data_IF_731267990113
#
_entry.id   IF_731267990113
#
_cell.length_a   1.000
_cell.length_b   1.000
_cell.length_c   1.000
_cell.angle_alpha   90.00
_cell.angle_beta   90.00
_cell.angle_gamma   90.00
#
_symmetry.space_group_name_H-M   'P 1'
#
loop_
_entity.id
_entity.type
_entity.pdbx_description
1 polymer ?
#
# COMPACT_ATOMS: atom_id res chain seq x y z
N UNK A 1 9.22 17.03 -4.57
CA UNK A 1 9.28 15.19 -4.78
C UNK A 1 10.48 15.42 -5.51
N UNK A 2 11.36 14.58 -6.14
CA UNK A 2 11.59 14.54 -7.33
C UNK A 2 10.74 13.59 -8.33
N UNK A 3 11.44 13.21 -9.32
CA UNK A 3 10.43 12.65 -10.14
C UNK A 3 11.12 11.13 -9.71
N UNK A 4 9.40 10.12 -9.55
CA UNK A 4 9.98 9.22 -9.60
C UNK A 4 9.37 7.61 -10.38
N UNK A 5 9.92 6.48 -10.45
CA UNK A 5 9.05 5.41 -11.20
C UNK A 5 8.54 4.60 -10.16
N UNK A 6 7.55 4.15 -10.27
CA UNK A 6 7.00 3.46 -9.67
C UNK A 6 6.10 1.86 -10.09
N UNK A 7 5.97 0.93 -9.12
CA UNK A 7 5.43 -0.17 -9.71
C UNK A 7 4.17 -0.71 -8.76
N UNK A 8 3.10 -1.12 -8.98
CA UNK A 8 2.08 -1.93 -8.04
C UNK A 8 1.61 -3.02 -8.77
N UNK A 9 1.59 -4.04 -8.00
CA UNK A 9 1.41 -5.45 -8.57
C UNK A 9 0.08 -5.79 -8.50
N UNK A 10 -1.03 -6.34 -9.12
CA UNK A 10 -1.76 -7.22 -9.10
C UNK A 10 -1.05 -8.58 -8.66
N UNK A 11 -1.00 -9.04 -7.41
CA UNK A 11 -0.66 -10.25 -7.35
C UNK A 11 -1.32 -11.53 -6.69
N UNK A 12 -1.13 -12.62 -6.93
CA UNK A 12 -1.67 -13.89 -6.37
C UNK A 12 -0.93 -14.29 -5.15
N UNK A 13 -1.28 -13.87 -4.03
CA UNK A 13 -1.25 -14.78 -2.50
C UNK A 13 -1.79 -16.00 -2.46
N UNK A 14 -1.38 -17.13 -1.80
CA UNK A 14 -1.68 -17.95 -0.98
C UNK A 14 -1.86 -18.19 0.73
N UNK A 15 -2.73 -18.11 0.86
CA UNK A 15 -2.80 -18.19 2.41
C UNK A 15 -2.09 -18.98 2.98
N UNK A 16 -1.14 -18.90 4.05
CA UNK A 16 -0.10 -19.82 5.14
C UNK A 16 1.07 -20.04 4.47
N UNK A 17 1.18 -20.12 2.81
CA UNK A 17 2.42 -20.69 2.05
C UNK A 17 3.12 -19.45 1.99
N UNK A 18 4.01 -18.79 2.87
CA UNK A 18 5.09 -17.54 2.91
C UNK A 18 5.66 -17.88 1.55
N UNK A 19 6.84 -19.32 1.79
CA UNK A 19 7.77 -19.77 0.89
C UNK A 19 7.66 -19.21 -0.79
N UNK A 20 6.34 -19.93 -1.00
CA UNK A 20 5.93 -19.72 -2.58
C UNK A 20 5.24 -18.34 -2.98
N UNK A 21 4.77 -17.58 -2.15
CA UNK A 21 4.77 -16.03 -1.91
C UNK A 21 6.05 -15.33 -1.92
N UNK A 22 7.22 -15.19 -1.42
CA UNK A 22 8.30 -15.22 -1.68
C UNK A 22 8.45 -15.04 -3.01
N UNK A 23 9.04 -16.47 -3.41
CA UNK A 23 9.79 -16.87 -4.31
C UNK A 23 8.85 -16.41 -5.48
N UNK A 24 7.56 -16.08 -5.61
CA UNK A 24 6.98 -15.24 -7.01
C UNK A 24 7.47 -13.65 -6.31
N UNK A 25 7.38 -13.24 -5.18
CA UNK A 25 8.09 -11.94 -4.95
C UNK A 25 9.45 -11.76 -5.92
N UNK A 26 10.05 -12.50 -5.68
CA UNK A 26 11.14 -12.24 -6.27
C UNK A 26 11.17 -12.36 -7.54
N UNK A 27 10.75 -12.69 -8.47
CA UNK A 27 10.42 -12.78 -10.00
C UNK A 27 9.83 -11.34 -9.98
N UNK A 28 9.05 -10.85 -9.98
CA UNK A 28 8.40 -9.66 -9.93
C UNK A 28 9.18 -8.42 -9.82
N UNK A 29 10.03 -8.47 -8.17
CA UNK A 29 11.35 -7.44 -8.20
C UNK A 29 11.64 -7.49 -9.09
N UNK A 30 12.54 -8.49 -9.81
CA UNK A 30 13.78 -8.18 -10.62
C UNK A 30 12.86 -7.94 -12.07
N UNK A 31 12.00 -8.24 -12.09
CA UNK A 31 11.18 -7.59 -13.53
C UNK A 31 10.65 -6.29 -13.43
N UNK A 32 10.53 -5.82 -12.33
CA UNK A 32 10.08 -4.42 -11.81
C UNK A 32 11.52 -3.14 -12.48
N UNK A 33 12.49 -3.88 -10.98
CA UNK A 33 13.79 -3.36 -11.04
C UNK A 33 14.63 -3.35 -12.71
N UNK A 34 14.41 -4.36 -13.78
CA UNK A 34 14.58 -4.48 -15.07
C UNK A 34 13.89 -3.21 -15.78
N UNK A 35 12.31 -3.19 -15.44
CA UNK A 35 12.08 -1.72 -15.93
C UNK A 35 11.95 -0.33 -15.51
N UNK A 36 12.84 -0.42 -14.70
CA UNK A 36 13.48 0.96 -14.14
C UNK A 36 12.75 1.50 -13.16
N UNK A 37 11.73 0.62 -12.32
CA UNK A 37 10.90 1.42 -10.95
C UNK A 37 11.98 1.32 -9.95
N UNK A 38 11.90 2.46 -9.36
CA UNK A 38 12.42 2.64 -8.00
C UNK A 38 11.99 2.02 -6.49
N UNK A 39 10.89 2.28 -6.63
CA UNK A 39 9.67 1.39 -5.60
C UNK A 39 8.94 0.22 -6.49
N UNK A 40 8.68 -0.87 -5.75
CA UNK A 40 7.92 -1.63 -6.13
C UNK A 40 6.72 -2.20 -4.72
N UNK A 41 5.36 -1.76 -4.89
CA UNK A 41 4.04 -2.04 -4.01
C UNK A 41 3.86 -3.18 -4.42
N UNK A 42 3.57 -4.03 -3.14
CA UNK A 42 2.64 -5.26 -3.41
C UNK A 42 1.24 -5.26 -2.80
N UNK A 43 0.29 -5.96 -2.55
CA UNK A 43 -0.93 -5.89 -2.17
C UNK A 43 -0.43 -6.14 -0.80
N UNK A 44 -1.86 -5.93 0.10
CA UNK A 44 -2.13 -6.17 1.98
C UNK A 44 -1.84 -7.41 1.46
N UNK A 45 -1.09 -7.81 2.59
CA UNK A 45 -0.77 -9.68 3.15
C UNK A 45 0.09 -10.42 2.50
N UNK A 46 0.77 -9.79 0.99
CA UNK A 46 1.23 -10.92 0.12
C UNK A 46 1.59 -11.58 0.39
N UNK A 47 2.53 -11.84 1.74
CA UNK A 47 4.04 -12.41 2.07
C UNK A 47 3.60 -13.69 2.56
N UNK A 48 2.56 -13.08 3.74
CA UNK A 48 1.38 -14.59 4.37
C UNK A 48 0.44 -15.23 3.97
N UNK A 49 0.27 -14.26 2.78
CA UNK A 49 -1.56 -14.47 2.25
C UNK A 49 -2.63 -14.03 2.86
N UNK A 50 -3.91 -13.53 2.52
CA UNK A 50 -4.62 -12.57 3.30
C UNK A 50 -6.13 -13.90 3.64
N UNK A 51 -6.19 -14.00 4.81
CA UNK A 51 -7.51 -15.11 5.17
C UNK A 51 -7.94 -14.16 6.61
N UNK A 52 -9.48 -14.26 6.85
CA UNK A 52 -10.62 -13.82 7.53
C UNK A 52 -10.47 -14.90 8.73
N UNK A 53 -10.02 -15.87 8.53
CA UNK A 53 -9.44 -17.27 9.37
C UNK A 53 -8.61 -16.81 10.24
N UNK A 54 -8.92 -17.39 11.57
CA UNK A 54 -7.87 -17.47 12.90
C UNK A 54 -6.55 -17.83 12.67
N UNK A 55 -6.43 -19.15 11.76
CA UNK A 55 -5.39 -19.94 11.60
C UNK A 55 -4.15 -19.11 10.72
N UNK A 56 -4.81 -17.84 10.60
CA UNK A 56 -3.78 -16.85 9.44
C UNK A 56 -2.62 -16.30 10.75
N UNK A 57 -2.71 -16.41 11.77
CA UNK A 57 -2.19 -16.19 12.64
C UNK A 57 -0.83 -17.29 13.22
N UNK A 58 -0.87 -18.21 12.30
CA UNK A 58 -0.01 -19.43 12.52
C UNK A 58 1.09 -18.74 11.40
N UNK A 59 1.01 -18.05 10.29
CA UNK A 59 1.97 -17.22 9.38
C UNK A 59 2.59 -16.05 10.20
N UNK A 60 2.43 -15.58 11.49
CA UNK A 60 2.99 -14.64 11.79
C UNK A 60 4.43 -14.64 12.18
N UNK A 61 4.72 -13.59 11.64
CA UNK A 61 6.44 -13.57 11.71
C UNK A 61 6.84 -12.14 12.67
N UNK A 62 8.26 -11.93 13.39
CA UNK A 62 8.66 -10.65 13.93
C UNK A 62 8.69 -9.90 12.82
N UNK A 63 8.93 -8.81 13.39
CA UNK A 63 9.29 -7.55 12.55
C UNK A 63 10.31 -6.55 13.27
N UNK A 64 11.46 -6.93 13.08
CA UNK A 64 12.43 -7.49 12.45
C UNK A 64 12.75 -8.99 12.60
N UNK A 65 12.54 -9.93 11.46
CA UNK A 65 12.91 -11.21 11.48
C UNK A 65 12.91 -11.77 10.19
N UNK A 66 13.64 -13.14 10.14
CA UNK A 66 14.18 -13.89 8.94
C UNK A 66 13.54 -13.39 7.59
N UNK A 67 12.45 -12.74 7.54
CA UNK A 67 11.34 -12.48 6.47
C UNK A 67 12.42 -10.80 5.85
N UNK A 68 12.14 -10.47 6.63
CA UNK A 68 12.58 -8.89 6.83
C UNK A 68 14.03 -9.33 6.30
N UNK A 69 15.00 -9.73 6.86
CA UNK A 69 16.21 -9.92 5.97
C UNK A 69 16.34 -10.63 5.05
N UNK A 70 15.77 -11.31 4.79
CA UNK A 70 15.58 -11.89 3.17
C UNK A 70 15.25 -10.62 2.21
N UNK A 71 14.46 -9.76 1.95
CA UNK A 71 13.57 -8.83 1.72
C UNK A 71 14.88 -7.76 1.48
N UNK A 72 15.60 -7.68 2.66
CA UNK A 72 16.67 -6.36 2.54
C UNK A 72 17.50 -6.76 1.71
N UNK A 73 18.35 -7.87 2.00
CA UNK A 73 19.32 -8.69 1.09
C UNK A 73 18.96 -8.56 -0.88
N UNK A 74 17.64 -8.59 -0.46
CA UNK A 74 16.99 -8.75 -1.91
C UNK A 74 16.85 -7.37 -2.57
N UNK A 75 16.62 -6.13 -1.56
CA UNK A 75 16.31 -4.79 -1.89
C UNK A 75 17.50 -4.17 -2.37
N UNK A 76 18.86 -4.26 -1.76
CA UNK A 76 20.56 -4.03 -1.56
C UNK A 76 20.70 -4.65 -2.93
N UNK A 77 20.39 -6.27 -3.33
CA UNK A 77 21.06 -6.48 -4.28
C UNK A 77 20.53 -6.05 -5.67
N UNK A 78 19.00 -5.69 -5.59
CA UNK A 78 18.38 -4.93 -6.63
C UNK A 78 18.10 -3.57 -6.68
N UNK A 79 18.53 -2.99 -5.60
CA UNK A 79 19.03 -1.37 -5.71
C UNK A 79 17.56 -0.74 -5.74
N UNK A 80 16.56 -1.56 -5.19
CA UNK A 80 15.09 -1.37 -5.29
C UNK A 80 14.28 -1.10 -4.06
N UNK A 81 12.72 -0.30 -3.64
CA UNK A 81 12.42 -0.47 -2.26
C UNK A 81 11.67 -1.26 -2.37
N UNK A 82 11.25 -2.31 -1.23
CA UNK A 82 10.21 -3.03 -1.35
C UNK A 82 9.04 -2.69 -0.62
N UNK A 83 7.84 -2.68 -0.93
CA UNK A 83 7.05 -2.21 -0.26
C UNK A 83 5.95 -3.65 -0.01
N UNK A 84 5.53 -4.40 0.98
CA UNK A 84 4.99 -5.51 0.81
C UNK A 84 4.33 -6.04 2.65
N UNK A 85 3.50 -6.67 2.32
CA UNK A 85 2.36 -6.92 3.40
C UNK A 85 2.83 -8.11 3.80
N UNK A 86 2.78 -8.24 5.45
CA UNK A 86 3.10 -9.64 6.31
C UNK A 86 1.51 -9.68 7.29
N UNK A 87 1.64 -10.79 8.11
CA UNK A 87 0.95 -10.82 9.08
C UNK A 87 2.49 -10.68 10.40
N UNK A 88 2.42 -9.89 11.08
CA UNK A 88 2.96 -9.48 12.05
C UNK A 88 3.04 -9.77 13.60
N UNK A 89 3.83 -10.64 14.02
CA UNK A 89 3.74 -10.85 15.72
C UNK A 89 4.54 -10.13 16.71
N UNK A 90 4.15 -9.34 17.96
CA UNK A 90 4.81 -8.39 18.37
C UNK A 90 5.16 -9.66 19.76
N UNK A 91 6.29 -9.02 20.46
CA UNK A 91 6.82 -9.79 22.05
C UNK A 91 6.14 -9.97 22.81
N UNK A 92 4.91 -9.31 22.95
CA UNK A 92 3.87 -9.52 23.44
C UNK A 92 2.77 -10.52 22.98
N UNK A 93 3.64 -10.68 21.80
CA UNK A 93 2.20 -12.00 21.30
C UNK A 93 0.94 -11.31 20.51
N UNK A 94 0.59 -9.90 20.32
CA UNK A 94 -0.23 -8.92 19.42
C UNK A 94 0.09 -9.58 18.14
N UNK A 95 -1.24 -9.79 16.61
CA UNK A 95 -1.23 -10.08 15.59
C UNK A 95 -1.62 -8.63 14.83
N UNK A 96 -0.51 -8.33 14.18
CA UNK A 96 -0.84 -7.03 12.98
C UNK A 96 -0.97 -7.34 11.87
N UNK A 97 -1.99 -6.79 11.15
CA UNK A 97 -1.81 -6.91 9.94
C UNK A 97 -1.02 -5.18 9.17
N UNK A 98 0.51 -6.06 8.49
CA UNK A 98 1.43 -4.38 8.55
C UNK A 98 2.09 -5.25 7.41
N UNK A 99 2.67 -3.59 6.85
CA UNK A 99 2.99 -3.35 5.56
C UNK A 99 4.35 -2.79 5.87
N UNK A 100 5.48 -3.97 5.16
CA UNK A 100 7.09 -3.35 5.28
C UNK A 100 7.49 -2.03 4.30
N UNK A 101 8.60 -1.73 4.52
CA UNK A 101 8.91 -0.64 3.73
C UNK A 101 10.44 -1.34 3.81
N UNK A 102 10.79 -1.73 3.15
CA UNK A 102 12.62 -2.11 2.91
C UNK A 102 13.28 -1.73 1.71
N UNK A 103 14.49 -0.47 2.45
CA UNK A 103 15.05 0.10 1.45
C UNK A 103 16.22 -0.61 1.15
N UNK A 104 17.39 -0.28 0.30
CA UNK A 104 18.45 -0.98 -0.02
C UNK A 104 19.99 -0.42 0.50
N UNK A 105 19.69 0.39 1.58
CA UNK A 105 19.95 0.82 2.56
C UNK A 105 20.44 -0.13 3.64
N UNK A 106 19.41 -1.11 3.71
CA UNK A 106 19.03 -1.84 4.98
C UNK A 106 17.81 -1.49 5.94
N UNK A 107 17.23 -0.09 5.83
CA UNK A 107 16.08 0.73 6.39
C UNK A 107 14.90 -0.65 6.39
N UNK A 108 14.52 -0.75 7.67
CA UNK A 108 13.20 -1.48 7.81
C UNK A 108 12.34 -0.89 8.42
N UNK A 109 11.31 -0.23 7.72
CA UNK A 109 10.63 0.34 8.43
C UNK A 109 8.82 -0.54 8.41
N UNK A 110 8.04 0.19 9.14
CA UNK A 110 6.66 -0.72 9.55
C UNK A 110 5.53 0.13 9.60
N UNK A 111 4.59 0.17 8.99
CA UNK A 111 3.03 0.54 8.86
C UNK A 111 2.43 -0.48 9.43
N UNK A 112 1.47 -0.60 10.60
CA UNK A 112 0.49 -1.24 10.97
C UNK A 112 -0.76 -1.15 11.04
N UNK A 113 -1.81 -1.60 10.61
CA UNK A 113 -2.99 -1.59 9.91
C UNK A 113 -3.74 -0.63 11.24
N UNK A 114 -4.22 0.79 10.83
CA UNK A 114 -5.13 1.24 12.00
C UNK A 114 -6.55 1.07 12.52
N UNK A 115 -7.32 1.16 10.84
CA UNK A 115 -8.39 0.89 11.39
C UNK A 115 -9.07 -0.91 10.39
N UNK A 116 -9.47 -1.32 11.15
CA UNK A 116 -9.33 -2.89 11.43
C UNK A 116 -11.03 -2.87 10.80
N UNK A 117 -11.05 -3.99 9.84
CA UNK A 117 -12.23 -4.03 8.98
C UNK A 117 -13.40 -5.49 9.66
N UNK A 118 -14.31 -4.96 9.89
CA UNK A 118 -15.28 -6.23 11.21
C UNK A 118 -14.95 -7.30 10.53
N UNK A 119 -14.74 -8.21 9.85
CA UNK A 119 -13.98 -9.69 9.52
C UNK A 119 -12.85 -9.88 10.13
N UNK A 120 -12.17 -8.87 10.49
CA UNK A 120 -10.67 -8.66 10.86
C UNK A 120 -10.71 -8.84 12.45
N UNK A 121 -11.39 -8.27 13.40
CA UNK A 121 -11.64 -7.72 14.60
C UNK A 121 -11.22 -8.41 15.36
N UNK A 122 -11.42 -9.74 15.38
CA UNK A 122 -11.17 -10.83 16.60
C UNK A 122 -9.54 -11.44 16.06
N UNK A 123 -8.64 -10.79 14.94
CA UNK A 123 -7.51 -11.24 14.46
C UNK A 123 -6.41 -10.59 14.75
N UNK A 124 -6.48 -9.11 14.29
CA UNK A 124 -5.88 -8.08 14.27
C UNK A 124 -5.90 -7.26 15.32
N UNK A 125 -4.44 -6.86 16.14
CA UNK A 125 -4.85 -5.75 16.86
C UNK A 125 -4.44 -4.68 15.96
N UNK A 126 -5.15 -3.66 16.21
CA UNK A 126 -5.14 -1.87 15.46
C UNK A 126 -3.60 -1.56 15.69
N UNK A 127 -2.86 -0.62 14.82
CA UNK A 127 -2.02 0.30 14.78
C UNK A 127 -2.02 1.79 15.51
N UNK A 128 -1.03 1.80 15.92
CA UNK A 128 -1.20 3.38 16.73
C UNK A 128 -0.33 4.44 16.36
N UNK A 129 0.18 4.21 15.64
CA UNK A 129 1.31 5.10 14.67
C UNK A 129 1.06 5.77 13.38
N UNK A 130 1.11 7.01 13.09
CA UNK A 130 1.15 7.29 11.60
C UNK A 130 2.14 7.27 10.58
N UNK A 131 3.58 6.44 10.59
CA UNK A 131 4.58 6.45 10.02
C UNK A 131 4.42 7.24 8.65
N UNK A 132 5.57 8.69 8.05
CA UNK A 132 5.96 8.57 6.92
C UNK A 132 7.25 8.02 6.78
N UNK A 133 7.20 7.67 5.67
CA UNK A 133 8.69 7.50 4.87
C UNK A 133 9.34 8.28 3.57
N UNK A 134 10.66 7.79 3.53
CA UNK A 134 11.11 8.66 2.44
C UNK A 134 12.00 8.03 1.60
N UNK A 135 11.74 8.04 0.41
CA UNK A 135 12.79 7.27 -0.63
C UNK A 135 13.28 8.13 -1.70
N UNK A 136 13.96 8.07 -2.32
CA UNK A 136 14.66 9.03 -3.47
C UNK A 136 13.85 10.38 -3.64
N UNK A 137 13.89 10.51 -2.45
CA UNK A 137 13.50 12.08 -2.56
C UNK A 137 12.05 12.39 -2.59
N UNK A 138 11.20 11.38 -2.61
CA UNK A 138 9.71 11.19 -2.26
C UNK A 138 9.07 11.27 -1.02
N UNK A 139 8.18 11.71 -0.17
CA UNK A 139 8.27 11.59 1.08
C UNK A 139 6.51 10.41 1.06
N UNK A 140 6.34 9.53 1.46
CA UNK A 140 5.04 9.03 1.41
C UNK A 140 4.47 7.90 2.72
N UNK A 141 3.44 7.99 2.52
CA UNK A 141 2.46 6.91 3.48
C UNK A 141 1.87 5.60 3.11
N UNK A 142 1.56 4.95 4.04
CA UNK A 142 0.54 3.71 3.66
C UNK A 142 -0.41 4.01 4.25
N UNK A 143 -1.51 3.69 3.76
CA UNK A 143 -3.17 3.04 3.89
C UNK A 143 -3.51 1.58 3.61
N UNK A 144 -4.15 0.38 4.58
CA UNK A 144 -4.10 -0.87 4.41
C UNK A 144 -5.85 -0.82 3.85
N UNK A 145 -6.36 -0.81 2.75
CA UNK A 145 -7.49 -1.58 2.40
C UNK A 145 -8.30 -0.60 2.92
N UNK A 146 -8.81 -1.00 4.47
CA UNK A 146 -10.21 0.11 5.06
C UNK A 146 -9.73 1.05 5.79
N UNK A 147 -8.43 1.06 5.79
CA UNK A 147 -7.95 2.36 6.17
C UNK A 147 -8.26 3.86 5.27
N UNK A 148 -8.24 3.32 3.95
CA UNK A 148 -8.65 4.39 3.07
C UNK A 148 -10.30 4.87 3.57
N UNK A 149 -11.13 4.23 3.86
CA UNK A 149 -12.57 4.76 4.10
C UNK A 149 -12.30 6.27 5.18
N UNK A 150 -11.37 6.32 5.65
CA UNK A 150 -11.05 7.07 6.65
C UNK A 150 -10.41 8.79 6.06
N UNK A 151 -10.88 9.64 5.89
CA UNK A 151 -10.45 10.43 4.93
C UNK A 151 -9.26 11.58 6.00
N UNK A 152 -9.34 11.50 7.17
CA UNK A 152 -8.89 11.73 8.10
C UNK A 152 -6.86 11.51 8.33
N UNK A 153 -7.36 9.74 7.87
CA UNK A 153 -5.72 9.48 7.70
C UNK A 153 -5.22 10.28 6.45
N UNK A 154 -5.62 10.06 5.64
CA UNK A 154 -5.01 10.58 4.31
C UNK A 154 -4.76 11.97 4.56
N UNK A 155 -5.42 13.16 4.90
CA UNK A 155 -5.70 14.60 5.04
C UNK A 155 -4.10 14.60 6.02
N UNK A 156 -4.01 13.93 7.41
CA UNK A 156 -2.86 13.93 8.18
C UNK A 156 -1.84 13.71 7.57
N UNK A 157 -1.49 12.32 6.55
CA UNK A 157 -0.31 12.15 6.15
C UNK A 157 0.19 13.39 5.05
N UNK A 158 -1.06 13.76 4.38
CA UNK A 158 -0.57 15.34 3.54
C UNK A 158 -0.34 15.82 4.47
N UNK A 159 -0.32 16.97 5.50
CA UNK A 159 -0.04 17.68 6.27
C UNK A 159 0.86 17.59 6.73
N UNK A 160 1.20 15.95 7.13
CA UNK A 160 2.90 15.63 7.41
C UNK A 160 3.74 16.31 6.48
N UNK A 161 3.42 15.97 5.02
CA UNK A 161 3.99 16.61 3.83
C UNK A 161 4.31 15.31 2.83
N UNK A 162 3.23 14.23 2.73
CA UNK A 162 3.34 13.09 1.90
C UNK A 162 3.41 13.92 0.76
N UNK A 163 3.52 13.16 -0.16
CA UNK A 163 3.77 13.49 -1.49
C UNK A 163 2.80 12.50 -2.65
N UNK A 164 2.89 11.43 -2.04
CA UNK A 164 2.04 9.76 -1.84
C UNK A 164 1.75 9.11 -1.00
N UNK A 165 0.50 8.46 -1.58
CA UNK A 165 -0.02 7.47 -0.38
C UNK A 165 -0.19 6.06 -1.21
N UNK A 166 0.76 4.73 -0.43
CA UNK A 166 0.34 3.44 -1.35
C UNK A 166 -0.71 3.01 -0.37
N UNK A 167 -1.67 2.62 -1.70
CA UNK A 167 -2.77 1.89 -0.21
C UNK A 167 -3.49 0.47 -1.12
N UNK A 168 -2.24 -0.55 -0.59
CA UNK A 168 -2.54 -1.84 -0.94
C UNK A 168 -3.51 -2.53 -0.34
N UNK A 169 -4.52 -3.41 -0.67
CA UNK A 169 -5.52 -4.14 -0.81
C UNK A 169 -5.03 -5.70 -0.79
N UNK A 170 -5.99 -6.01 0.16
CA UNK A 170 -6.12 -7.70 0.12
C UNK A 170 -8.19 -7.75 -0.07
N UNK A 171 -8.46 -6.61 -0.61
CA UNK A 171 -10.06 -6.23 -0.74
C UNK A 171 -10.76 -8.10 -1.66
N UNK A 172 -11.26 -8.75 -0.98
CA UNK A 172 -12.36 -9.78 -1.89
C UNK A 172 -13.61 -9.61 -2.60
N UNK A 173 -14.13 -10.66 -3.10
CA UNK A 173 -14.99 -10.29 -4.37
C UNK A 173 -15.59 -9.08 -4.78
N UNK A 174 -16.76 -9.70 -5.60
CA UNK A 174 -16.97 -8.89 -7.10
C UNK A 174 -15.98 -9.05 -8.02
N UNK A 175 -15.89 -8.33 -9.44
CA UNK A 175 -15.68 -8.16 -10.14
C UNK A 175 -14.22 -6.99 -10.08
N UNK A 176 -13.47 -7.54 -11.36
CA UNK A 176 -12.37 -5.85 -11.40
C UNK A 176 -13.07 -4.49 -11.20
N UNK A 177 -14.07 -5.01 -12.03
CA UNK A 177 -14.83 -3.57 -12.57
C UNK A 177 -15.85 -3.39 -11.54
N UNK A 178 -16.54 -3.64 -11.16
CA UNK A 178 -17.10 -3.36 -9.40
C UNK A 178 -16.44 -3.10 -8.84
N UNK A 179 -15.28 -3.24 -8.43
CA UNK A 179 -13.95 -2.92 -7.26
C UNK A 179 -13.59 -1.46 -8.06
N UNK A 180 -13.31 -1.67 -9.22
CA UNK A 180 -13.22 0.00 -9.69
C UNK A 180 -13.69 0.88 -9.42
N UNK A 181 -15.25 0.80 -9.89
CA UNK A 181 -16.18 1.67 -9.23
C UNK A 181 -16.57 1.59 -7.80
N UNK A 182 -16.10 0.95 -7.32
CA UNK A 182 -16.38 1.04 -5.64
C UNK A 182 -14.87 2.29 -4.56
N UNK A 183 -13.79 1.74 -6.01
CA UNK A 183 -12.58 2.68 -5.01
C UNK A 183 -12.80 4.25 -5.79
N UNK A 184 -13.10 3.58 -6.66
CA UNK A 184 -13.37 5.63 -7.44
C UNK A 184 -14.06 6.53 -6.79
N UNK A 185 -15.28 6.15 -5.15
CA UNK A 185 -15.89 6.90 -4.82
C UNK A 185 -15.17 7.47 -3.81
N UNK A 186 -13.99 7.18 -3.23
CA UNK A 186 -12.84 7.11 -2.50
C UNK A 186 -11.68 7.94 -2.73
N UNK A 187 -11.12 6.96 -3.21
CA UNK A 187 -9.63 7.41 -3.93
C UNK A 187 -9.22 8.28 -4.74
N UNK A 188 -10.30 9.00 -5.76
CA UNK A 188 -9.83 9.99 -5.99
C UNK A 188 -10.09 11.19 -5.55
N UNK A 189 -10.96 11.07 -4.52
CA UNK A 189 -11.32 12.06 -3.46
C UNK A 189 -9.78 12.48 -2.51
N UNK A 190 -9.80 11.48 -1.86
CA UNK A 190 -7.98 11.66 -0.93
C UNK A 190 -6.85 11.90 -1.89
N UNK A 191 -6.85 11.37 -3.23
CA UNK A 191 -5.73 12.23 -4.09
C UNK A 191 -6.26 13.90 -4.48
N UNK A 192 -7.16 14.60 -4.60
CA UNK A 192 -7.64 15.36 -5.40
C UNK A 192 -7.86 16.36 -3.85
N UNK A 193 -8.35 16.30 -2.44
CA UNK A 193 -8.79 16.78 -1.50
C UNK A 193 -7.49 17.05 -0.82
N UNK A 194 -6.54 16.36 -0.86
CA UNK A 194 -4.99 16.36 -0.20
C UNK A 194 -3.64 16.67 -1.03
N UNK A 195 -4.14 16.81 -2.85
CA UNK A 195 -2.88 17.30 -3.68
C UNK A 195 -1.95 16.37 -3.69
N UNK A 196 -2.11 15.03 -3.68
CA UNK A 196 -0.82 14.20 -3.91
C UNK A 196 -1.20 13.20 -4.37
N UNK A 197 -0.26 12.48 -4.96
CA UNK A 197 -0.75 10.76 -5.54
C UNK A 197 -0.90 9.75 -5.02
N UNK A 198 -2.11 9.02 -5.42
CA UNK A 198 -2.38 7.77 -4.59
C UNK A 198 -2.07 6.57 -5.70
N UNK A 199 -1.97 5.24 -5.04
CA UNK A 199 -1.36 4.14 -5.89
C UNK A 199 -1.68 3.03 -5.13
N UNK A 200 -2.97 2.52 -5.69
CA UNK A 200 -3.62 1.52 -5.06
C UNK A 200 -3.64 -0.18 -5.80
N UNK A 201 -3.34 -1.42 -5.19
CA UNK A 201 -3.51 -2.56 -5.77
C UNK A 201 -3.86 -3.28 -4.56
N UNK A 202 -4.98 -4.34 -5.67
CA UNK A 202 -5.24 -5.74 -5.08
C UNK A 202 -4.56 -7.31 -4.97
N UNK A 203 -4.98 -7.82 -4.63
CA UNK A 203 -4.60 -9.31 -4.68
C UNK A 203 -5.74 -9.84 -6.03
N UNK A 204 -5.41 -10.33 -6.64
CA UNK A 204 -5.97 -11.56 -7.85
C UNK A 204 -6.30 -13.20 -7.57
N UNK A 205 -6.66 -13.44 -8.47
CA UNK A 205 -7.31 -14.93 -7.93
C UNK A 205 -7.88 -15.28 -6.62
N UNK A 206 -7.69 -16.75 -6.32
CA UNK A 206 -7.89 -17.41 -5.21
C UNK A 206 -6.93 -17.38 -4.07
N UNK A 207 -7.14 -17.58 -2.99
CA UNK A 207 -5.68 -17.64 -1.65
C UNK A 207 -5.86 -19.17 -0.95
N UNK A 208 -7.12 -19.76 -1.80
CA UNK A 208 -6.83 -21.50 -1.49
C UNK A 208 -7.58 -21.68 -0.39
N UNK A 209 -8.00 -20.63 0.39
CA UNK A 209 -9.01 -20.61 1.26
C UNK A 209 -10.41 -20.16 1.18
N UNK A 210 -11.13 -20.10 0.02
CA UNK A 210 -12.47 -19.75 -0.26
C UNK A 210 -12.39 -18.20 -0.56
N UNK A 211 -11.87 -17.57 -0.69
CA UNK A 211 -11.45 -16.49 -1.22
C UNK A 211 -11.11 -16.08 -2.62
N UNK A 212 -11.38 -15.25 -3.47
CA UNK A 212 -11.42 -14.70 -4.23
C UNK A 212 -11.30 -13.53 -4.47
N UNK A 213 -10.62 -12.52 -4.82
CA UNK A 213 -9.95 -11.74 -5.25
C UNK A 213 -9.36 -10.91 -6.76
N UNK A 214 -11.01 -9.75 -6.94
CA UNK A 214 -10.67 -9.06 -8.33
C UNK A 214 -9.56 -8.67 -8.68
N UNK A 215 -8.42 -8.39 -9.19
CA UNK A 215 -7.24 -7.77 -9.33
C UNK A 215 -7.36 -6.73 -9.67
N UNK A 216 -6.97 -5.58 -9.46
CA UNK A 216 -6.95 -4.59 -9.65
C UNK A 216 -5.49 -3.39 -9.34
N UNK A 217 -5.25 -2.54 -10.14
CA UNK A 217 -4.35 -1.33 -9.35
C UNK A 217 -4.71 -0.56 -10.41
N UNK A 218 -4.69 1.04 -9.91
CA UNK A 218 -5.16 2.44 -9.89
C UNK A 218 -3.58 3.46 -9.22
N UNK A 219 -3.36 4.33 -10.33
CA UNK A 219 -2.67 4.85 -9.98
C UNK A 219 -3.46 6.55 -10.56
N UNK A 220 -3.93 7.14 -8.99
CA UNK A 220 -4.38 8.71 -9.59
C UNK A 220 -3.06 9.86 -9.27
N UNK A 221 -3.34 11.27 -9.66
CA UNK A 221 -2.98 11.80 -9.71
C UNK A 221 -3.31 12.87 -8.44
N UNK A 222 -2.49 13.62 -8.33
CA UNK A 222 -2.97 14.83 -7.56
C UNK A 222 -3.91 16.07 -7.69
N UNK A 223 -4.69 15.94 -8.93
CA UNK A 223 -5.89 16.05 -9.45
C UNK A 223 -6.96 15.48 -9.42
N UNK A 224 -6.94 14.04 -8.61
CA UNK A 224 -7.90 13.42 -8.77
C UNK A 224 -8.26 12.25 -10.19
N UNK A 225 -7.72 12.64 -11.14
CA UNK A 225 -7.17 12.39 -12.47
C UNK A 225 -6.33 10.74 -12.83
N UNK A 226 -7.29 9.74 -13.63
CA UNK A 226 -6.54 8.42 -13.37
C UNK A 226 -5.09 8.77 -14.30
N UNK A 227 -4.28 8.10 -13.78
CA UNK A 227 -2.80 8.38 -14.48
C UNK A 227 -2.43 6.80 -15.34
N UNK A 228 -3.33 5.74 -14.33
CA UNK A 228 -2.86 4.52 -15.11
C UNK A 228 -3.99 3.26 -14.17
N UNK A 229 -5.01 2.21 -14.67
CA UNK A 229 -5.36 1.37 -14.09
C UNK A 229 -5.15 0.38 -14.95
N UNK A 230 -5.11 -0.89 -14.19
CA UNK A 230 -5.30 -2.27 -15.23
C UNK A 230 -6.45 -3.04 -13.80
N UNK A 231 -6.87 -3.52 -15.16
CA UNK A 231 -8.10 -4.85 -14.63
C UNK A 231 -8.01 -6.08 -15.13
N UNK A 232 -7.28 -7.08 -14.36
CA UNK A 232 -6.72 -8.31 -14.34
C UNK A 232 -7.06 -9.12 -13.47
N UNK A 233 -7.49 -10.86 -14.03
CA UNK A 233 -7.78 -11.87 -13.29
C UNK A 233 -6.34 -12.41 -13.27
N UNK A 234 -5.31 -11.94 -13.59
CA UNK A 234 -4.15 -12.62 -13.56
C UNK A 234 -3.13 -11.37 -12.77
N UNK A 235 -1.77 -11.98 -12.13
CA UNK A 235 -0.79 -11.09 -11.69
C UNK A 235 -0.68 -10.14 -12.87
N UNK A 236 -0.31 -8.83 -12.70
CA UNK A 236 0.17 -7.85 -13.77
C UNK A 236 0.90 -6.99 -13.01
N UNK A 237 1.83 -6.38 -13.33
CA UNK A 237 3.10 -5.19 -13.09
C UNK A 237 2.32 -3.70 -13.86
N UNK A 238 2.48 -2.73 -13.11
CA UNK A 238 1.45 -1.38 -13.47
C UNK A 238 2.47 -0.57 -13.05
N UNK A 239 3.51 0.33 -14.10
CA UNK A 239 4.35 0.60 -13.98
C UNK A 239 3.55 2.60 -14.18
N UNK A 240 3.83 3.35 -13.55
CA UNK A 240 3.94 4.93 -13.68
C UNK A 240 4.98 5.40 -13.04
N UNK A 241 5.75 6.76 -13.97
CA UNK A 241 6.19 7.59 -13.91
C UNK A 241 5.42 9.10 -13.58
N UNK A 242 5.54 9.24 -12.20
CA UNK A 242 5.13 10.33 -11.14
C UNK A 242 6.14 11.25 -11.52
N UNK A 243 5.65 12.28 -11.67
CA UNK A 243 5.98 13.96 -12.18
C UNK A 243 6.12 14.74 -10.91
N UNK A 244 6.99 15.37 -10.59
CA UNK A 244 7.03 16.64 -9.43
C UNK A 244 6.25 17.74 -10.14
N UNK A 245 6.66 18.01 -11.18
CA UNK A 245 5.70 19.03 -11.70
C UNK A 245 3.89 18.97 -11.66
N UNK A 246 3.11 17.52 -11.72
CA UNK A 246 1.92 17.39 -11.26
C UNK A 246 1.68 17.75 -9.66
N UNK A 247 2.44 17.49 -8.79
CA UNK A 247 2.33 17.83 -7.80
C UNK A 247 2.06 19.56 -7.26
N UNK A 248 3.79 19.76 -7.96
CA UNK A 248 3.56 21.77 -8.01
C UNK A 248 2.47 22.18 -8.93
N UNK A 249 2.20 21.83 -9.91
CA UNK A 249 0.83 22.54 -10.66
C UNK A 249 -0.76 22.79 -9.77
N UNK A 250 -0.65 21.40 -8.70
CA UNK A 250 -1.83 21.65 -7.65
C UNK A 250 -1.61 22.32 -6.53
N UNK A 251 -0.03 22.03 -5.84
CA UNK A 251 -0.21 22.65 -4.65
C UNK A 251 0.10 24.00 -4.76
N UNK A 252 1.11 24.73 -6.17
CA UNK A 252 0.97 26.39 -6.75
C UNK A 252 -0.14 27.25 -6.94
N UNK A 253 -1.07 26.33 -6.91
CA UNK A 253 -2.35 26.78 -7.18
C UNK A 253 -3.32 27.08 -6.22
N UNK A 254 -3.78 28.39 -6.28
CA UNK A 254 -4.15 29.08 -5.26
C UNK A 254 -5.83 28.35 -4.92
N UNK A 255 -6.12 27.81 -6.21
CA UNK A 255 -7.93 27.14 -6.03
C UNK A 255 -7.66 25.92 -6.15
N UNK A 256 -6.90 25.38 -6.29
CA UNK A 256 -6.57 23.93 -5.96
C UNK A 256 -5.99 23.22 -4.56
N UNK A 257 -5.20 23.98 -4.19
CA UNK A 257 -4.54 23.65 -2.93
C UNK A 257 -5.12 23.68 -1.71
N UNK A 258 -6.19 22.73 -1.29
CA UNK A 258 -6.83 23.19 -0.42
C UNK A 258 -6.19 23.25 1.23
N UNK A 259 -5.53 22.11 1.94
CA UNK A 259 -4.93 22.46 2.81
C UNK A 259 -4.21 23.82 3.70
N UNK A 260 -3.80 24.66 3.07
CA UNK A 260 -3.20 25.50 3.93
C UNK A 260 -5.06 26.49 4.15
N UNK A 261 -5.71 26.16 3.68
CA UNK A 261 -7.28 26.87 3.90
C UNK A 261 -8.07 26.19 4.95
N UNK A 262 -7.80 25.42 5.36
CA UNK A 262 -7.87 24.45 6.57
C UNK A 262 -8.74 25.14 7.85
N UNK A 263 -9.36 25.30 8.39
CA UNK A 263 -10.27 25.48 9.67
C UNK A 263 -10.35 24.17 10.91
N UNK A 264 -9.36 23.82 11.12
CA UNK A 264 -8.83 22.55 11.78
C UNK A 264 -9.91 23.02 13.51
N UNK A 265 -9.47 24.34 13.36
CA UNK A 265 -10.40 24.74 15.23
C UNK A 265 -11.77 24.36 14.95
N UNK A 266 -12.59 24.48 13.81
CA UNK A 266 -14.08 24.15 14.00
C UNK A 266 -14.82 22.98 14.05
N UNK A 267 -13.63 22.22 14.27
CA UNK A 267 -13.93 20.56 14.15
C UNK A 267 -13.50 19.99 15.19
N UNK A 268 -14.25 19.72 16.31
CA UNK A 268 -13.86 18.86 17.48
C UNK A 268 -14.50 17.13 17.08
N UNK A 269 -12.98 16.92 17.16
CA UNK A 269 -13.23 15.68 17.06
C UNK A 269 -12.88 14.33 18.52
N UNK A 270 -13.97 15.03 19.43
CA UNK A 270 -14.05 14.49 20.76
C UNK A 270 -14.61 12.83 20.90
#
# INVERSE_FOLDING_TARGET
MQNIRIAAMIFRSVSGDVRRNLNAMVHWIKISKNEGAHIICFPELNITGYSNLKEIKNAAEPVPGPITQDLSNLSESQEIVILAGIVEKDDKGHIFSSHLVIKPDGFVGVYRKLHIAPPEQDIFTPGNTIPLFDARGVKFGIQLCYDAHFPELSTHMAIKGADLIFIPHASPRGTPEEKYRSWMRHLTARAFDNGLFIIACNQTGENDKGLRFPGIAVIIGPSGNIIKKILSNKERLVLADLKSEDLDRVREHRMRYFLPNRRPELYDFS
#
